data_IF_631256586440
#
_entry.id   IF_631256586440
#
_cell.length_a   1.000
_cell.length_b   1.000
_cell.length_c   1.000
_cell.angle_alpha   90.00
_cell.angle_beta   90.00
_cell.angle_gamma   90.00
#
_symmetry.space_group_name_H-M   'P 1'
#
loop_
_entity.id
_entity.type
_entity.pdbx_description
1 polymer ?
#
# COMPACT_ATOMS: atom_id res chain seq x y z
N UNK A 1 -0.29 -12.52 -13.81
CA UNK A 1 -1.50 -12.67 -14.50
C UNK A 1 -0.11 -13.26 -15.43
N UNK A 2 -0.60 -14.68 -16.15
CA UNK A 2 0.51 -15.03 -17.10
C UNK A 2 0.53 -15.05 -18.59
N UNK A 3 0.09 -13.66 -18.63
CA UNK A 3 -0.52 -12.90 -20.29
C UNK A 3 0.07 -11.84 -19.99
N UNK A 4 1.00 -11.51 -18.99
CA UNK A 4 2.36 -10.39 -19.22
C UNK A 4 3.84 -10.57 -19.85
N UNK A 5 4.10 -9.75 -20.39
CA UNK A 5 5.23 -10.24 -21.21
C UNK A 5 6.42 -10.20 -20.35
N UNK A 6 7.64 -11.06 -20.57
CA UNK A 6 8.91 -11.03 -19.69
C UNK A 6 9.30 -9.65 -19.42
N UNK A 7 9.15 -8.78 -18.20
CA UNK A 7 10.27 -7.79 -18.28
C UNK A 7 10.53 -7.73 -16.83
N UNK A 8 11.34 -6.06 -16.44
CA UNK A 8 10.78 -5.55 -14.98
C UNK A 8 11.41 -4.29 -15.22
N UNK A 9 10.41 -3.59 -13.72
CA UNK A 9 11.01 -2.00 -14.10
C UNK A 9 11.38 -1.78 -12.57
N UNK A 10 12.07 -0.84 -12.65
CA UNK A 10 12.22 -0.12 -11.35
C UNK A 10 12.16 1.12 -11.69
N UNK A 11 11.49 1.95 -10.18
CA UNK A 11 11.65 3.13 -10.81
C UNK A 11 11.89 4.32 -8.65
N UNK A 12 11.90 5.14 -8.62
CA UNK A 12 12.47 5.89 -7.71
C UNK A 12 11.74 7.44 -7.65
N UNK A 13 11.67 7.97 -6.73
CA UNK A 13 11.18 9.17 -6.74
C UNK A 13 11.46 9.79 -5.68
N UNK A 14 11.11 11.33 -5.40
CA UNK A 14 11.86 12.36 -4.67
C UNK A 14 11.51 13.04 -4.69
N UNK A 15 10.75 13.98 -3.22
CA UNK A 15 10.29 15.45 -3.01
C UNK A 15 10.27 15.88 -1.51
N UNK A 16 9.47 17.23 -1.27
CA UNK A 16 9.72 17.93 -0.02
C UNK A 16 9.14 17.31 1.18
N UNK A 17 8.82 17.39 2.19
CA UNK A 17 9.17 16.53 3.11
C UNK A 17 9.16 15.64 3.64
N UNK A 18 10.99 15.26 2.95
CA UNK A 18 11.76 13.88 2.85
C UNK A 18 10.82 12.33 2.05
N UNK A 19 10.09 13.26 1.23
CA UNK A 19 8.96 12.03 0.46
C UNK A 19 10.39 11.40 -0.31
N UNK A 20 10.13 10.23 -0.09
CA UNK A 20 10.59 8.75 -1.02
C UNK A 20 10.17 7.87 -1.86
N UNK A 21 10.11 7.41 -2.96
CA UNK A 21 9.04 6.51 -2.77
C UNK A 21 10.24 5.50 -3.99
N UNK A 22 10.36 4.28 -3.72
CA UNK A 22 10.55 3.39 -4.45
C UNK A 22 10.21 2.35 -4.98
N UNK A 23 9.77 1.51 -6.08
CA UNK A 23 9.22 0.24 -6.47
C UNK A 23 10.05 -0.37 -7.76
N UNK A 24 9.99 -1.95 -7.64
CA UNK A 24 10.57 -2.73 -7.84
C UNK A 24 9.72 -3.59 -8.58
N UNK A 25 9.41 -4.33 -10.27
CA UNK A 25 8.30 -5.12 -10.44
C UNK A 25 9.56 -6.41 -11.52
N UNK A 26 9.19 -7.57 -11.22
CA UNK A 26 9.42 -8.38 -12.32
C UNK A 26 7.94 -8.97 -12.78
N UNK A 27 8.28 -9.81 -14.12
CA UNK A 27 7.02 -10.93 -14.80
C UNK A 27 8.10 -11.62 -15.57
N UNK A 28 7.90 -13.18 -15.26
CA UNK A 28 8.96 -13.92 -16.11
C UNK A 28 8.27 -14.38 -17.60
N UNK A 29 7.37 -13.63 -17.53
CA UNK A 29 5.99 -14.31 -19.12
C UNK A 29 5.61 -15.76 -18.56
N UNK A 30 5.38 -16.47 -19.25
CA UNK A 30 4.79 -17.80 -19.45
C UNK A 30 6.05 -19.11 -19.68
N UNK A 31 6.93 -19.49 -19.32
CA UNK A 31 7.52 -20.05 -19.37
C UNK A 31 7.61 -21.45 -20.30
N UNK A 32 8.29 -22.02 -20.63
CA UNK A 32 8.18 -23.46 -21.56
C UNK A 32 7.41 -24.25 -21.11
N UNK A 33 7.46 -24.80 -19.71
CA UNK A 33 6.63 -25.66 -18.81
C UNK A 33 5.43 -25.31 -18.18
N UNK A 34 5.07 -23.78 -18.98
CA UNK A 34 3.65 -23.06 -18.52
C UNK A 34 3.72 -22.55 -17.15
N UNK A 35 4.76 -22.57 -16.48
CA UNK A 35 4.18 -21.96 -15.07
C UNK A 35 4.63 -20.36 -15.45
N UNK A 36 3.98 -19.43 -14.58
CA UNK A 36 4.35 -18.06 -14.88
C UNK A 36 4.54 -17.24 -13.44
N UNK A 37 5.24 -16.28 -12.95
CA UNK A 37 5.20 -15.47 -11.61
C UNK A 37 5.29 -13.78 -12.55
N UNK A 38 4.12 -13.08 -11.31
CA UNK A 38 4.81 -11.85 -11.24
C UNK A 38 5.17 -11.42 -9.76
N UNK A 39 5.82 -10.42 -9.57
CA UNK A 39 6.43 -9.66 -8.14
C UNK A 39 6.53 -8.25 -8.37
N UNK A 40 5.65 -7.77 -7.68
CA UNK A 40 5.87 -5.95 -7.80
C UNK A 40 5.79 -5.69 -6.08
N UNK A 41 7.15 -5.02 -6.15
CA UNK A 41 7.15 -4.41 -4.44
C UNK A 41 6.94 -2.33 -4.74
N UNK A 42 6.80 -2.25 -3.21
CA UNK A 42 7.10 -0.49 -3.54
C UNK A 42 6.71 -0.63 -1.91
N UNK A 43 7.73 0.54 -1.68
CA UNK A 43 7.83 1.77 -0.60
C UNK A 43 7.29 3.18 -0.87
N UNK A 44 6.87 3.71 0.03
CA UNK A 44 6.98 5.44 -0.44
C UNK A 44 6.61 5.62 1.58
N UNK A 45 7.38 6.84 1.82
CA UNK A 45 7.50 7.04 3.08
C UNK A 45 7.78 8.89 2.92
N UNK A 46 7.26 9.71 4.03
CA UNK A 46 7.12 10.94 3.55
C UNK A 46 7.47 11.52 5.30
N UNK A 47 7.43 12.79 5.98
CA UNK A 47 6.99 13.50 7.13
C UNK A 47 5.76 14.16 6.85
N UNK A 48 5.67 14.29 5.71
CA UNK A 48 4.24 15.00 5.32
C UNK A 48 4.44 17.02 5.18
N UNK A 49 3.60 18.01 4.48
CA UNK A 49 3.95 18.96 4.81
C UNK A 49 3.46 19.68 6.40
N UNK A 50 2.34 18.95 6.76
CA UNK A 50 2.09 19.38 8.13
C UNK A 50 3.26 18.52 9.41
N UNK A 51 3.49 19.25 10.56
CA UNK A 51 4.09 18.77 11.30
C UNK A 51 3.50 17.63 12.36
N UNK A 52 4.39 16.89 12.03
CA UNK A 52 4.24 15.11 13.14
C UNK A 52 3.31 14.34 12.01
N UNK A 53 2.96 15.11 10.51
CA UNK A 53 2.08 14.01 9.85
C UNK A 53 3.19 13.00 8.54
N UNK A 54 3.65 12.51 9.61
CA UNK A 54 4.92 11.27 8.98
C UNK A 54 4.08 10.30 8.36
N UNK A 55 4.23 9.67 7.21
CA UNK A 55 3.68 8.34 6.68
C UNK A 55 4.85 7.56 6.28
N UNK A 56 3.93 6.27 6.21
CA UNK A 56 4.82 4.98 5.42
C UNK A 56 3.58 4.12 5.04
N UNK A 57 3.90 3.66 3.48
CA UNK A 57 3.12 2.58 2.81
C UNK A 57 3.79 1.79 1.90
N UNK A 58 4.08 0.86 2.08
CA UNK A 58 4.05 -0.50 1.08
C UNK A 58 3.54 -0.95 0.16
N UNK A 59 3.53 -1.69 -0.68
CA UNK A 59 2.42 -2.21 -1.75
C UNK A 59 3.08 -3.74 -2.19
N UNK A 60 2.36 -4.46 -1.99
CA UNK A 60 3.38 -5.84 -3.02
C UNK A 60 1.67 -6.62 -3.60
N UNK A 61 2.31 -7.08 -4.71
CA UNK A 61 1.75 -7.66 -5.64
C UNK A 61 2.43 -9.12 -6.00
N UNK A 62 1.80 -10.14 -5.64
CA UNK A 62 2.51 -11.52 -6.37
C UNK A 62 1.53 -11.77 -6.92
N UNK A 63 1.85 -12.78 -7.96
CA UNK A 63 0.74 -13.63 -8.98
C UNK A 63 2.02 -14.76 -9.08
N UNK A 64 1.67 -16.07 -9.17
CA UNK A 64 1.85 -17.37 -10.05
C UNK A 64 0.99 -17.79 -10.49
N UNK A 65 1.17 -18.06 -12.06
CA UNK A 65 0.05 -18.94 -13.13
C UNK A 65 0.98 -19.65 -13.39
N UNK A 66 0.06 -21.26 -13.47
CA UNK A 66 0.39 -22.17 -14.55
C UNK A 66 -0.95 -22.66 -15.60
N UNK A 67 -0.26 -23.41 -17.14
CA UNK A 67 -1.10 -23.12 -18.08
C UNK A 67 -0.52 -24.80 -18.46
N UNK A 68 -1.22 -25.75 -18.31
CA UNK A 68 -1.42 -26.52 -18.62
C UNK A 68 -0.60 -26.96 -20.04
N UNK A 69 0.15 -28.25 -20.32
CA UNK A 69 0.84 -28.10 -21.92
C UNK A 69 -0.42 -28.39 -23.04
N UNK A 70 -1.65 -28.40 -22.55
CA UNK A 70 -2.51 -28.64 -23.82
C UNK A 70 -3.61 -27.82 -23.72
N UNK A 71 -3.20 -26.52 -22.56
CA UNK A 71 -4.09 -25.88 -22.18
C UNK A 71 -5.50 -25.72 -21.64
N UNK A 72 -5.62 -26.72 -21.43
CA UNK A 72 -6.93 -27.65 -20.79
C UNK A 72 -7.38 -26.87 -19.60
N UNK A 73 -6.03 -26.61 -18.68
CA UNK A 73 -5.67 -26.21 -17.23
C UNK A 73 -5.28 -24.92 -17.37
N UNK A 74 -5.78 -23.86 -17.01
CA UNK A 74 -5.39 -22.24 -16.18
C UNK A 74 -5.20 -22.05 -14.38
N UNK A 75 -4.39 -21.93 -13.71
CA UNK A 75 -4.29 -21.65 -12.54
C UNK A 75 -3.41 -20.76 -12.09
N UNK A 76 -4.38 -19.36 -11.25
CA UNK A 76 -3.67 -18.44 -10.96
C UNK A 76 -3.68 -18.23 -9.94
N UNK A 77 -2.65 -18.07 -9.37
CA UNK A 77 -3.09 -17.18 -7.41
C UNK A 77 -2.48 -16.00 -7.51
N UNK A 78 -2.74 -15.19 -7.26
CA UNK A 78 -2.85 -13.96 -6.77
C UNK A 78 -3.09 -13.48 -5.29
N UNK A 79 -1.96 -12.12 -4.77
CA UNK A 79 -1.83 -11.78 -3.52
C UNK A 79 -1.84 -10.77 -3.72
N UNK A 80 -2.25 -9.42 -3.26
CA UNK A 80 -1.97 -8.16 -3.25
C UNK A 80 -2.55 -7.64 -1.54
N UNK A 81 -1.72 -6.88 -1.21
CA UNK A 81 -1.96 -6.34 -0.43
C UNK A 81 -0.78 -4.33 0.24
N UNK A 82 -1.20 -3.71 0.62
CA UNK A 82 -0.82 -2.52 1.01
C UNK A 82 -0.84 -1.55 2.15
N UNK A 83 -0.07 -2.58 3.23
CA UNK A 83 0.47 -2.21 4.73
C UNK A 83 0.88 -0.76 5.00
N UNK A 84 0.04 0.28 5.63
CA UNK A 84 0.22 1.82 5.64
C UNK A 84 0.34 1.96 7.40
N UNK A 85 1.02 3.22 7.35
CA UNK A 85 0.65 4.12 8.47
C UNK A 85 0.77 5.51 8.57
N UNK A 86 -0.07 6.58 8.97
CA UNK A 86 0.45 7.55 8.56
C UNK A 86 0.07 8.71 10.02
N UNK A 87 0.13 9.46 10.51
CA UNK A 87 0.47 10.26 11.67
C UNK A 87 -1.03 11.63 10.66
N UNK A 88 -1.93 12.07 11.89
CA UNK A 88 -2.59 12.83 11.10
C UNK A 88 -2.97 14.54 12.19
N UNK A 89 -3.15 15.51 11.46
CA UNK A 89 -3.87 16.58 12.18
C UNK A 89 -5.46 16.75 12.37
N UNK A 90 -6.35 16.00 13.21
CA UNK A 90 -7.57 16.15 13.35
C UNK A 90 -8.33 16.63 14.10
N UNK A 91 -7.67 17.52 14.88
CA UNK A 91 -8.03 18.74 15.88
C UNK A 91 -7.90 19.95 15.11
N UNK A 92 -8.92 20.62 15.28
CA UNK A 92 -9.09 21.20 14.69
C UNK A 92 -8.43 22.86 15.07
N UNK A 93 -7.75 23.95 14.68
CA UNK A 93 -7.37 25.19 14.96
C UNK A 93 -7.66 25.82 14.51
N UNK A 94 -8.20 26.99 15.35
CA UNK A 94 -8.35 28.49 15.04
C UNK A 94 -7.30 29.19 14.13
N UNK A 95 -7.51 30.34 13.92
CA UNK A 95 -6.47 31.23 12.83
C UNK A 95 -5.45 31.91 14.23
N UNK A 96 -6.57 31.92 15.12
CA UNK A 96 -6.09 32.64 16.04
C UNK A 96 -4.53 32.03 17.28
N UNK A 97 -4.94 30.42 16.77
CA UNK A 97 -3.82 29.45 17.26
C UNK A 97 -2.69 29.80 15.86
N UNK A 98 -3.03 29.59 15.16
CA UNK A 98 -1.39 29.39 13.96
C UNK A 98 -0.96 30.57 14.03
N UNK A 99 -1.92 31.72 14.54
CA UNK A 99 -1.10 33.44 15.08
C UNK A 99 -0.02 33.11 15.75
N UNK A 100 -0.98 32.41 17.22
CA UNK A 100 0.25 32.10 18.45
C UNK A 100 1.11 31.49 18.71
N UNK A 101 1.64 30.40 17.15
CA UNK A 101 2.68 29.66 16.73
C UNK A 101 3.48 30.24 15.47
N UNK A 102 3.07 31.17 15.46
CA UNK A 102 3.46 32.41 14.34
C UNK A 102 3.66 33.38 14.72
N UNK A 103 3.00 34.56 14.03
CA UNK A 103 2.74 35.88 14.52
C UNK A 103 1.26 36.17 13.55
N UNK A 104 0.79 37.54 13.89
CA UNK A 104 -0.33 37.75 12.74
C UNK A 104 -0.33 37.91 11.53
N UNK A 105 0.99 38.71 10.80
CA UNK A 105 1.40 38.63 9.96
C UNK A 105 1.71 37.51 8.83
N UNK A 106 2.49 36.49 9.48
CA UNK A 106 3.16 35.08 9.30
C UNK A 106 2.29 33.96 10.14
N UNK A 107 1.15 33.62 9.96
CA UNK A 107 0.74 32.47 10.79
C UNK A 107 1.38 30.93 10.21
N UNK A 108 1.47 30.39 11.33
CA UNK A 108 2.14 29.37 11.62
C UNK A 108 1.33 27.91 10.69
N UNK A 109 1.27 27.98 9.62
CA UNK A 109 0.03 27.12 8.86
C UNK A 109 0.37 25.87 8.65
N UNK A 110 1.60 25.13 9.62
CA UNK A 110 2.09 23.74 9.70
C UNK A 110 2.05 23.33 11.16
N UNK A 111 1.59 23.91 11.77
CA UNK A 111 1.20 23.88 13.18
C UNK A 111 0.36 22.51 13.79
N UNK A 112 0.58 21.38 14.34
CA UNK A 112 -0.11 20.58 14.34
C UNK A 112 -0.33 20.10 15.81
N UNK A 113 -1.87 20.57 16.44
CA UNK A 113 -1.83 20.24 17.93
C UNK A 113 -1.75 18.94 18.12
N UNK A 114 -1.89 17.50 17.39
CA UNK A 114 -1.73 16.59 17.44
C UNK A 114 -0.37 16.06 17.34
N UNK A 115 0.63 16.75 17.35
CA UNK A 115 1.60 16.28 17.02
C UNK A 115 2.73 17.04 18.18
N UNK A 116 3.85 16.66 19.05
CA UNK A 116 4.96 16.74 20.09
C UNK A 116 5.82 15.36 20.15
N UNK A 117 5.98 15.47 21.95
CA UNK A 117 6.96 14.62 22.23
C UNK A 117 6.51 14.10 23.15
N UNK A 118 6.52 12.26 23.50
CA UNK A 118 6.26 11.31 24.21
C UNK A 118 7.41 11.37 24.48
N UNK A 119 8.39 11.04 25.89
CA UNK A 119 9.44 10.59 26.49
C UNK A 119 10.85 10.76 25.82
N UNK A 120 10.57 12.44 25.52
CA UNK A 120 12.22 12.63 24.17
C UNK A 120 11.83 12.04 22.79
N UNK A 121 10.59 11.42 22.96
CA UNK A 121 10.76 11.05 21.25
C UNK A 121 9.29 11.62 20.21
N UNK A 122 9.37 11.98 18.91
CA UNK A 122 8.32 12.64 18.14
C UNK A 122 7.17 11.59 18.46
N UNK A 123 6.35 12.41 18.59
CA UNK A 123 4.90 11.54 19.20
C UNK A 123 3.75 12.37 18.20
N UNK A 124 2.84 11.28 17.85
CA UNK A 124 1.33 12.32 17.23
C UNK A 124 0.25 11.26 18.04
N UNK A 125 -0.61 11.87 18.78
CA UNK A 125 -1.73 11.57 19.59
C UNK A 125 -2.65 10.82 18.70
N UNK A 126 -2.23 10.81 17.39
CA UNK A 126 -3.49 10.99 15.65
C UNK A 126 -2.69 9.88 14.99
N UNK A 127 -2.84 8.64 14.91
CA UNK A 127 -1.74 7.53 14.04
C UNK A 127 -3.33 6.84 13.72
N UNK A 128 -2.76 6.46 12.14
CA UNK A 128 -3.78 5.27 11.82
C UNK A 128 -3.19 4.64 11.14
N UNK A 129 -3.46 3.20 11.33
CA UNK A 129 -2.88 1.76 10.47
C UNK A 129 -4.09 1.20 9.59
N UNK A 130 -3.54 0.49 8.50
CA UNK A 130 -4.51 -0.41 8.09
C UNK A 130 -3.76 -1.34 6.97
N UNK A 131 -4.24 -2.37 6.30
CA UNK A 131 -3.76 -3.42 6.01
C UNK A 131 -4.95 -4.56 5.63
N UNK A 132 -4.91 -4.58 4.69
CA UNK A 132 -6.25 -5.64 4.28
C UNK A 132 -5.79 -6.31 2.88
N UNK A 133 -5.00 -7.60 3.28
CA UNK A 133 -4.38 -8.34 1.85
C UNK A 133 -5.83 -8.94 1.51
N UNK A 134 -5.65 -9.18 -0.06
CA UNK A 134 -6.65 -10.32 -0.65
C UNK A 134 -5.48 -11.16 -1.13
N UNK A 135 -6.10 -12.53 -1.31
CA UNK A 135 -5.47 -13.53 -2.20
C UNK A 135 -6.84 -14.24 -2.87
N UNK A 136 -6.51 -14.59 -3.81
CA UNK A 136 -7.33 -14.96 -5.18
C UNK A 136 -6.50 -16.02 -5.77
N UNK A 137 -7.52 -16.84 -5.74
CA UNK A 137 -7.32 -18.61 -6.72
C UNK A 137 -8.19 -18.54 -7.93
N UNK A 138 -7.84 -18.44 -8.98
CA UNK A 138 -8.46 -18.60 -10.34
C UNK A 138 -8.44 -20.13 -10.67
N UNK A 139 -9.13 -21.17 -11.39
CA UNK A 139 -9.23 -21.89 -12.13
C UNK A 139 -9.94 -21.98 -13.22
N UNK A 140 -9.42 -21.90 -14.52
CA UNK A 140 -10.16 -21.67 -15.74
C UNK A 140 -9.79 -23.54 -16.56
N UNK A 141 -10.85 -24.05 -16.42
CA UNK A 141 -10.38 -25.42 -17.27
C UNK A 141 -11.95 -25.22 -18.85
N UNK A 142 -11.27 -25.04 -19.60
CA UNK A 142 -11.71 -25.73 -20.84
C UNK A 142 -11.56 -27.36 -21.26
N UNK A 143 -13.44 -27.38 -21.00
CA UNK A 143 -13.43 -28.44 -21.04
C UNK A 143 -13.25 -29.41 -22.74
N UNK A 144 -13.83 -28.65 -23.53
CA UNK A 144 -13.90 -28.58 -24.77
C UNK A 144 -13.60 -27.19 -26.03
N UNK A 145 -14.22 -27.47 -27.22
CA UNK A 145 -14.27 -25.99 -27.33
C UNK A 145 -15.46 -24.97 -27.43
N UNK A 146 -16.55 -25.11 -26.88
CA UNK A 146 -17.79 -24.67 -26.70
C UNK A 146 -18.13 -24.51 -25.20
N UNK A 147 -17.50 -25.47 -24.14
CA UNK A 147 -17.23 -25.24 -23.17
C UNK A 147 -16.40 -24.78 -22.32
N UNK A 148 -16.32 -24.08 -20.79
CA UNK A 148 -15.38 -23.70 -20.38
C UNK A 148 -16.14 -23.46 -18.82
N UNK A 149 -15.82 -24.13 -17.74
CA UNK A 149 -15.30 -23.57 -16.56
C UNK A 149 -14.58 -22.43 -15.74
N UNK A 150 -15.15 -21.63 -14.92
CA UNK A 150 -14.07 -21.16 -13.99
C UNK A 150 -14.31 -20.39 -12.87
N UNK A 151 -13.57 -20.76 -12.14
CA UNK A 151 -13.37 -20.90 -10.78
C UNK A 151 -13.07 -20.05 -10.08
N UNK A 152 -13.80 -19.63 -8.61
CA UNK A 152 -12.82 -18.69 -8.22
C UNK A 152 -13.04 -18.59 -7.19
N UNK A 153 -11.69 -18.83 -5.93
CA UNK A 153 -11.88 -18.65 -4.55
C UNK A 153 -10.70 -17.66 -3.68
N UNK A 154 -11.38 -16.72 -3.40
CA UNK A 154 -10.72 -15.59 -2.59
C UNK A 154 -10.92 -15.23 -0.91
N UNK A 155 -9.63 -14.66 -0.35
CA UNK A 155 -9.64 -14.77 1.12
C UNK A 155 -9.10 -13.23 1.70
N UNK A 156 -9.61 -12.36 2.15
CA UNK A 156 -9.46 -11.39 3.23
C UNK A 156 -9.22 -11.06 4.37
N UNK A 157 -8.31 -10.78 4.94
CA UNK A 157 -8.05 -10.55 6.37
C UNK A 157 -7.64 -9.07 6.65
N UNK A 158 -8.52 -8.43 7.33
CA UNK A 158 -8.41 -6.60 7.46
C UNK A 158 -7.68 -6.62 9.04
N UNK A 159 -6.46 -5.47 8.86
CA UNK A 159 -6.41 -5.07 10.53
C UNK A 159 -5.65 -3.88 10.43
N UNK A 160 -6.88 -2.81 10.99
CA UNK A 160 -6.66 -1.37 11.21
C UNK A 160 -7.02 -1.03 12.27
N UNK A 161 -6.78 0.59 11.91
CA UNK A 161 -6.77 1.00 13.53
C UNK A 161 -6.69 2.56 13.96
N UNK A 162 -6.87 3.05 15.08
CA UNK A 162 -6.63 4.54 14.91
C UNK A 162 -6.42 4.51 16.49
N UNK A 163 -5.33 5.73 17.02
CA UNK A 163 -5.17 5.91 18.43
C UNK A 163 -5.28 7.49 18.01
N UNK A 164 -5.74 7.91 19.53
CA UNK A 164 -6.04 8.75 20.00
C UNK A 164 -5.67 9.36 21.22
N UNK A 165 -5.80 10.52 21.61
CA UNK A 165 -5.70 11.32 23.04
C UNK A 165 -6.60 10.37 24.34
N UNK A 166 -7.71 9.54 23.90
CA UNK A 166 -8.85 9.18 24.65
C UNK A 166 -8.53 7.78 24.98
N UNK A 167 -7.33 7.36 24.44
CA UNK A 167 -6.99 5.84 24.26
C UNK A 167 -7.39 5.04 22.66
N UNK A 168 -6.75 4.54 22.02
CA UNK A 168 -6.87 3.63 20.96
C UNK A 168 -5.79 2.78 20.56
N UNK A 169 -5.87 1.38 20.56
CA UNK A 169 -5.31 0.46 19.78
C UNK A 169 -4.25 -0.18 20.81
#
# INVERSE_FOLDING_TARGET
>A
SSDLKEGGSVSSGFGNGRYFKIQGSYNTGKLDNGLSASVLLSQTMGDGYINGTDFEGSNYYIALGYASKNDKHNFQLTVTGAPQWHNQRSTVSTIATYQKYGSVQDPNTRYNPDAGYLNGEAYNIRKNYYHKPVASFNWDYKINETTKLSSVLYASMGRGAGASAAGGI
#
